data_IF_369382988116
#
_entry.id   IF_369382988116
#
_cell.length_a   1.000
_cell.length_b   1.000
_cell.length_c   1.000
_cell.angle_alpha   90.00
_cell.angle_beta   90.00
_cell.angle_gamma   90.00
#
_symmetry.space_group_name_H-M   'P 1'
#
loop_
_entity.id
_entity.type
_entity.pdbx_description
1 polymer ?
#
# COMPACT_ATOMS: atom_id res chain seq x y z
N UNK A 1 16.17 26.40 28.41
CA UNK A 1 14.76 26.35 27.81
C UNK A 1 13.74 26.57 26.57
N UNK A 2 15.26 27.61 25.62
CA UNK A 2 14.84 27.41 24.14
C UNK A 2 15.20 26.28 23.30
N UNK A 3 16.04 25.44 23.70
CA UNK A 3 17.06 24.34 22.87
C UNK A 3 15.57 22.92 23.56
N UNK A 4 14.65 23.19 24.61
CA UNK A 4 13.63 22.06 24.54
C UNK A 4 12.54 22.46 23.48
N UNK A 5 12.17 23.14 23.48
CA UNK A 5 11.20 23.40 21.87
C UNK A 5 11.61 23.33 21.36
N UNK A 6 12.77 23.40 20.52
CA UNK A 6 13.01 23.52 19.27
C UNK A 6 13.30 21.41 18.80
N UNK A 7 13.36 21.23 20.20
CA UNK A 7 13.94 19.22 20.03
C UNK A 7 12.29 18.84 19.74
N UNK A 8 11.28 19.23 20.66
CA UNK A 8 9.95 19.39 20.49
C UNK A 8 10.04 19.38 19.25
N UNK A 9 9.68 20.65 18.35
CA UNK A 9 9.25 20.86 17.32
C UNK A 9 9.79 19.85 16.04
N UNK A 10 10.97 19.48 16.34
CA UNK A 10 11.63 18.69 15.24
C UNK A 10 11.13 17.04 14.96
N UNK A 11 10.59 16.69 16.66
CA UNK A 11 9.98 15.29 16.79
C UNK A 11 8.39 15.19 16.42
N UNK A 12 7.69 16.34 16.35
CA UNK A 12 6.61 16.70 15.77
C UNK A 12 6.53 16.81 14.46
N UNK A 13 7.46 17.35 13.46
CA UNK A 13 7.67 17.43 12.13
C UNK A 13 8.27 15.73 11.70
N UNK A 14 8.23 14.95 12.37
CA UNK A 14 9.46 13.32 11.91
C UNK A 14 7.75 12.92 12.15
N UNK A 15 6.58 13.24 12.77
CA UNK A 15 5.72 12.17 13.11
C UNK A 15 3.91 12.52 12.22
N UNK A 16 4.53 13.95 11.21
CA UNK A 16 3.53 14.73 10.65
C UNK A 16 4.29 13.70 8.85
N UNK A 17 3.31 13.15 8.31
CA UNK A 17 3.76 12.72 6.72
C UNK A 17 4.08 14.00 6.10
N UNK A 18 5.64 14.06 5.87
CA UNK A 18 5.69 15.34 5.13
C UNK A 18 4.95 15.11 3.45
N UNK A 19 4.31 15.50 3.20
CA UNK A 19 3.45 15.58 2.07
C UNK A 19 2.89 14.31 1.64
N UNK A 20 1.31 14.54 2.19
CA UNK A 20 0.05 13.41 0.88
C UNK A 20 0.24 11.80 0.41
N UNK A 21 0.72 11.45 1.85
CA UNK A 21 0.49 10.00 1.37
C UNK A 21 -0.98 9.25 2.26
N UNK A 22 -1.95 9.43 0.69
CA UNK A 22 -3.21 8.83 1.28
C UNK A 22 -3.00 7.29 1.44
N UNK A 23 -3.94 6.80 2.37
CA UNK A 23 -3.82 5.85 2.57
C UNK A 23 -5.32 5.12 1.82
N UNK A 24 -5.34 3.90 1.28
CA UNK A 24 -7.17 3.67 0.46
C UNK A 24 -7.30 2.51 0.14
N UNK A 25 -8.22 2.15 -0.22
CA UNK A 25 -8.33 0.54 -0.71
C UNK A 25 -8.00 1.24 -2.67
N UNK A 26 -7.61 -0.45 -3.41
CA UNK A 26 -7.48 -0.30 -4.62
C UNK A 26 -8.06 -1.35 -5.37
N UNK A 27 -8.84 -1.73 -6.34
CA UNK A 27 -9.01 -2.78 -6.97
C UNK A 27 -8.38 -3.19 -8.36
N UNK A 28 -7.59 -4.60 -8.76
CA UNK A 28 -6.80 -4.68 -9.66
C UNK A 28 -7.38 -5.25 -10.14
N UNK A 29 -7.91 -4.57 -12.01
CA UNK A 29 -8.60 -4.85 -13.01
C UNK A 29 -7.87 -5.23 -14.37
N UNK A 30 -7.84 -6.26 -14.91
CA UNK A 30 -7.52 -6.37 -16.27
C UNK A 30 -8.17 -5.92 -17.66
N UNK A 31 -7.41 -4.45 -18.05
CA UNK A 31 -8.26 -4.29 -19.28
C UNK A 31 -7.60 -3.77 -20.52
N UNK A 32 -8.01 -4.67 -21.24
CA UNK A 32 -7.00 -4.36 -22.55
C UNK A 32 -5.75 -4.99 -22.98
N UNK A 33 -5.45 -5.71 -21.62
CA UNK A 33 -4.28 -6.42 -21.29
C UNK A 33 -3.33 -5.81 -20.77
N UNK A 34 -3.84 -4.54 -20.04
CA UNK A 34 -3.09 -3.92 -19.09
C UNK A 34 -3.83 -4.14 -17.70
N UNK A 35 -3.07 -4.15 -16.76
CA UNK A 35 -3.50 -4.54 -14.91
C UNK A 35 -3.33 -2.72 -15.03
N UNK A 36 -4.87 -2.08 -14.13
CA UNK A 36 -5.27 -0.96 -13.75
C UNK A 36 -5.76 -1.09 -12.32
N UNK A 37 -5.31 0.03 -11.61
CA UNK A 37 -6.26 0.22 -10.59
C UNK A 37 -7.64 0.51 -10.38
N UNK A 38 -8.40 0.32 -9.18
CA UNK A 38 -9.62 1.36 -9.79
C UNK A 38 -10.28 1.44 -7.79
N UNK A 39 -10.62 2.51 -7.55
CA UNK A 39 -11.42 3.10 -6.02
C UNK A 39 -12.50 1.55 -5.85
N UNK A 40 -13.23 1.64 -7.00
CA UNK A 40 -14.25 1.24 -6.40
C UNK A 40 -13.81 -0.61 -7.48
N UNK A 41 -14.94 -1.51 -6.52
CA UNK A 41 -14.50 -2.91 -7.41
C UNK A 41 -15.19 -4.01 -6.55
N UNK A 42 -15.08 -5.36 -6.42
CA UNK A 42 -15.49 -6.57 -6.07
C UNK A 42 -14.49 -7.31 -5.12
N UNK A 43 -14.89 -7.19 -4.20
CA UNK A 43 -13.89 -7.75 -2.54
C UNK A 43 -13.51 -9.52 -3.02
N UNK A 44 -14.62 -9.80 -3.93
CA UNK A 44 -14.74 -11.66 -3.87
C UNK A 44 -14.36 -12.34 -5.74
N UNK A 45 -14.35 -11.21 -6.53
CA UNK A 45 -13.67 -11.50 -7.84
C UNK A 45 -12.67 -10.82 -8.03
N UNK A 46 -11.91 -9.68 -7.70
CA UNK A 46 -11.27 -9.28 -7.72
C UNK A 46 -10.09 -8.53 -6.75
N UNK A 47 -8.22 -8.55 -7.37
CA UNK A 47 -7.50 -7.91 -6.80
C UNK A 47 -7.50 -6.93 -5.88
N UNK A 48 -7.37 -6.85 -4.23
CA UNK A 48 -7.39 -5.70 -3.56
C UNK A 48 -5.86 -5.54 -3.15
N UNK A 49 -5.62 -4.16 -3.27
CA UNK A 49 -4.43 -3.66 -2.20
C UNK A 49 -5.64 -2.40 -1.56
N UNK A 50 -5.10 -2.70 -0.28
CA UNK A 50 -4.90 -1.67 1.21
C UNK A 50 -4.25 -1.29 1.19
N UNK A 51 -3.32 0.63 1.05
CA UNK A 51 -2.42 1.01 1.96
C UNK A 51 -1.96 2.21 1.15
N UNK A 52 -1.01 2.16 1.16
CA UNK A 52 -0.33 3.79 0.91
C UNK A 52 -0.31 3.90 -0.54
N UNK A 53 -0.72 4.86 -1.43
CA UNK A 53 -1.28 5.11 -2.32
C UNK A 53 -0.79 6.92 -3.28
N UNK A 54 -0.31 6.74 -4.17
CA UNK A 54 -0.22 8.07 -4.60
C UNK A 54 -0.25 8.21 -5.99
N UNK A 55 -0.90 9.28 -6.31
CA UNK A 55 -0.97 9.23 -7.98
C UNK A 55 -2.13 7.86 -8.63
N UNK A 56 -3.28 7.87 -7.65
CA UNK A 56 -3.82 6.52 -8.38
C UNK A 56 -3.36 5.16 -7.63
N UNK A 57 -2.29 4.89 -7.71
CA UNK A 57 -2.04 3.67 -8.06
C UNK A 57 -0.50 3.66 -6.25
N UNK A 58 -0.69 1.83 -6.17
CA UNK A 58 -0.12 1.69 -4.86
C UNK A 58 1.46 1.89 -4.22
N UNK A 59 1.79 2.70 -3.88
CA UNK A 59 3.00 3.45 -3.17
C UNK A 59 3.37 3.53 -2.13
N UNK A 60 4.34 2.58 -1.43
CA UNK A 60 5.00 2.79 -0.47
C UNK A 60 4.18 1.37 0.75
N UNK A 61 4.10 1.16 1.75
CA UNK A 61 3.40 0.02 2.54
C UNK A 61 2.49 -0.74 2.43
N UNK A 62 1.99 -1.59 1.51
CA UNK A 62 0.59 -2.29 1.66
C UNK A 62 0.28 -3.85 1.72
N UNK A 63 -0.97 -3.75 1.48
CA UNK A 63 -1.13 -5.48 1.84
C UNK A 63 -1.98 -5.58 -0.03
N UNK A 64 -1.42 -6.38 -0.55
CA UNK A 64 -2.59 -7.04 -1.70
C UNK A 64 -3.05 -8.25 -1.56
N UNK A 65 -3.89 -8.66 -1.44
CA UNK A 65 -5.09 -9.77 -1.27
C UNK A 65 -5.43 -10.28 -2.86
N UNK A 66 -5.45 -11.20 -3.09
CA UNK A 66 -5.67 -12.13 -4.60
C UNK A 66 -7.22 -12.64 -4.12
N UNK A 67 -7.99 -12.80 -5.48
CA UNK A 67 -9.35 -13.76 -4.41
C UNK A 67 -8.78 -14.79 -4.74
N UNK A 68 -8.30 -15.68 -4.71
CA UNK A 68 -7.84 -17.24 -4.25
C UNK A 68 -7.43 -17.42 -2.58
N UNK A 69 -7.42 -16.23 -2.15
CA UNK A 69 -7.32 -15.50 -0.71
C UNK A 69 -5.70 -15.60 -0.50
N UNK A 70 -4.28 -15.66 -1.47
CA UNK A 70 -3.13 -15.59 -1.53
C UNK A 70 -2.98 -13.67 -0.98
N UNK A 71 -1.93 -13.68 -0.14
CA UNK A 71 -1.92 -12.50 -0.18
C UNK A 71 -0.41 -11.75 -0.07
N UNK A 72 0.20 -10.67 -0.55
CA UNK A 72 1.21 -9.80 -0.49
C UNK A 72 1.33 -8.85 0.68
N UNK A 73 2.55 -8.82 1.74
CA UNK A 73 2.57 -7.66 2.28
C UNK A 73 3.95 -6.65 2.24
N UNK A 74 4.17 -5.57 1.86
CA UNK A 74 5.24 -5.65 1.35
C UNK A 74 5.30 -3.60 1.51
N UNK A 75 6.42 -3.51 0.81
CA UNK A 75 6.45 -1.87 -0.08
C UNK A 75 6.50 -1.82 -1.93
N UNK A 76 5.80 -0.94 -2.02
CA UNK A 76 5.06 -0.83 -3.39
C UNK A 76 5.33 0.57 -4.14
N UNK A 77 5.86 0.58 -5.41
CA UNK A 77 5.69 1.69 -6.11
C UNK A 77 5.59 1.65 -7.56
N UNK A 78 4.41 2.72 -7.60
CA UNK A 78 4.20 2.46 -9.09
C UNK A 78 3.20 1.28 -9.35
N UNK A 79 2.71 1.03 -8.66
CA UNK A 79 1.43 0.16 -8.74
C UNK A 79 2.04 -1.26 -8.63
N UNK A 80 3.74 -1.82 -8.49
CA UNK A 80 3.91 -3.32 -8.44
C UNK A 80 4.58 -2.99 -6.90
N UNK A 81 4.67 -4.48 -6.58
CA UNK A 81 5.93 -5.27 -5.37
C UNK A 81 7.06 -4.45 -5.62
N UNK A 82 7.81 -3.36 -4.50
CA UNK A 82 9.08 -2.86 -4.82
C UNK A 82 9.75 -2.83 -3.46
N UNK A 83 10.50 -4.25 -2.89
CA UNK A 83 11.75 -4.03 -1.72
C UNK A 83 11.25 -5.33 -0.97
N UNK A 84 11.24 -4.95 0.21
CA UNK A 84 10.48 -6.58 0.89
C UNK A 84 9.37 -6.67 0.73
N UNK A 85 9.05 -7.81 1.12
CA UNK A 85 7.47 -8.53 1.36
C UNK A 85 7.62 -9.71 1.97
N UNK A 86 6.48 -10.25 2.07
CA UNK A 86 5.98 -11.52 2.33
C UNK A 86 5.03 -11.91 1.81
N UNK A 87 5.18 -13.18 1.08
CA UNK A 87 4.10 -13.54 0.41
C UNK A 87 3.18 -14.94 1.58
N UNK A 88 2.01 -14.91 1.42
CA UNK A 88 1.33 -15.67 1.90
C UNK A 88 0.53 -15.98 1.22
N UNK A 89 0.56 -17.43 0.85
CA UNK A 89 -0.14 -18.51 -0.21
C UNK A 89 -2.05 -19.03 0.76
N UNK A 90 -2.80 -19.33 0.11
CA UNK A 90 -4.13 -19.34 0.64
C UNK A 90 -4.18 -21.11 1.56
N UNK A 91 -3.23 -21.39 1.22
CA UNK A 91 -2.61 -22.62 2.39
C UNK A 91 -2.08 -22.68 3.43
N UNK A 92 -1.53 -21.09 3.60
CA UNK A 92 -0.68 -20.52 4.87
C UNK A 92 0.67 -20.44 4.88
N UNK A 93 1.25 -20.98 3.58
CA UNK A 93 2.83 -21.01 3.48
C UNK A 93 3.30 -19.63 3.05
N UNK A 94 4.16 -19.49 2.63
CA UNK A 94 5.21 -18.14 3.01
C UNK A 94 6.25 -18.03 2.91
N UNK A 95 6.71 -17.19 1.90
CA UNK A 95 7.85 -17.11 1.29
C UNK A 95 8.27 -15.06 1.79
#
# INVERSE_FOLDING_TARGET
MKHLFIILISILLLSFPLYGQETGVLFLSLENGELVYYEEGDDDNEGKYVGEIDNGEPNGQGTFIWSDGTKYVGEYKNGLPNGHGTETWSDGSKY
#
